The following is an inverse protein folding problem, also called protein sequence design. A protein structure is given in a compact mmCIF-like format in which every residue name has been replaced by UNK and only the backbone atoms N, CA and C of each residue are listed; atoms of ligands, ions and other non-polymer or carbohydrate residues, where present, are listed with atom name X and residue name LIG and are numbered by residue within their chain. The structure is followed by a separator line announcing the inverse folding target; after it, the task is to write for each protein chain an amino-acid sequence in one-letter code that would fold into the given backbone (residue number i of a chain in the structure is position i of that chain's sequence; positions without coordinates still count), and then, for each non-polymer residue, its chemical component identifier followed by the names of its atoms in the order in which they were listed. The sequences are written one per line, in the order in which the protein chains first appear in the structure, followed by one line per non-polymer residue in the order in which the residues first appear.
data_IF_938774007198
#
_entry.id   IF_938774007198
#
_cell.length_a   1.000
_cell.length_b   1.000
_cell.length_c   1.000
_cell.angle_alpha   90.00
_cell.angle_beta   90.00
_cell.angle_gamma   90.00
#
_symmetry.space_group_name_H-M   'P 1'
#
loop_
_entity.id
_entity.type
_entity.pdbx_description
1 polymer ?
#
# COMPACT_ATOMS: atom_id res chain seq x y z
N UNK A 1 -0.51 10.97 -9.35
CA UNK A 1 0.01 10.82 -7.87
C UNK A 1 0.77 12.19 -6.93
N UNK A 2 0.10 12.17 -5.74
CA UNK A 2 1.02 13.48 -5.00
C UNK A 2 2.11 12.77 -4.76
N UNK A 3 3.31 13.68 -5.05
CA UNK A 3 4.91 13.72 -4.93
C UNK A 3 4.48 14.31 -3.64
N UNK A 4 6.01 14.13 -2.93
CA UNK A 4 6.43 14.84 -1.91
C UNK A 4 7.02 16.12 -2.47
N UNK A 5 7.38 17.14 -1.29
CA UNK A 5 7.91 18.17 -1.55
C UNK A 5 9.54 18.03 -1.35
N UNK A 6 10.12 18.35 -2.57
CA UNK A 6 11.73 17.79 -3.01
C UNK A 6 12.34 18.70 -2.46
N UNK A 7 13.61 18.80 -1.46
CA UNK A 7 14.46 19.39 -0.61
C UNK A 7 15.75 19.80 -1.96
N UNK A 8 15.97 20.85 -2.32
CA UNK A 8 17.10 21.27 -3.12
C UNK A 8 18.45 21.75 -2.62
N UNK A 9 19.47 21.98 -3.04
CA UNK A 9 20.51 23.33 -2.22
C UNK A 9 20.49 24.02 -2.40
N UNK A 10 19.28 25.03 -3.04
CA UNK A 10 18.82 25.89 -3.35
C UNK A 10 17.57 26.36 -2.85
N UNK A 11 16.87 25.53 -2.75
CA UNK A 11 15.22 25.68 -1.88
C UNK A 11 15.58 24.59 -0.58
N UNK A 12 15.44 24.87 0.94
CA UNK A 12 14.94 24.38 2.16
C UNK A 12 13.31 24.29 1.88
N UNK A 13 13.57 23.02 2.45
CA UNK A 13 12.22 22.90 3.11
C UNK A 13 11.45 23.55 4.07
N UNK A 14 9.88 24.72 3.58
CA UNK A 14 9.25 25.21 5.10
C UNK A 14 8.97 24.53 5.74
N UNK A 15 8.59 24.37 7.13
CA UNK A 15 8.11 23.95 7.91
C UNK A 15 6.79 23.13 7.83
N UNK A 16 5.63 24.07 6.90
CA UNK A 16 4.50 23.67 6.50
C UNK A 16 4.65 22.61 5.25
N UNK A 17 5.82 22.58 4.29
CA UNK A 17 5.85 21.47 3.08
C UNK A 17 6.51 20.13 4.27
N UNK A 18 7.24 20.34 5.53
CA UNK A 18 7.53 19.24 5.76
C UNK A 18 6.47 18.67 6.69
N UNK A 19 5.46 19.21 7.05
CA UNK A 19 4.71 18.86 7.77
C UNK A 19 3.40 18.18 7.05
N UNK A 20 3.19 18.58 5.50
CA UNK A 20 2.43 18.35 4.51
C UNK A 20 3.24 16.61 3.80
N UNK A 21 4.54 16.40 3.92
CA UNK A 21 5.47 15.71 3.65
C UNK A 21 5.00 14.41 4.81
N UNK A 22 5.48 14.97 5.98
CA UNK A 22 5.12 13.98 6.90
C UNK A 22 3.46 13.19 7.22
N UNK A 23 2.85 13.94 6.54
CA UNK A 23 1.28 13.83 6.23
C UNK A 23 0.85 12.74 5.20
N UNK A 24 1.60 12.86 4.46
CA UNK A 24 1.63 12.23 3.32
C UNK A 24 2.51 10.32 3.33
N UNK A 25 3.58 10.73 4.39
CA UNK A 25 4.22 9.88 4.37
C UNK A 25 3.40 9.10 5.81
N UNK A 26 3.24 9.18 6.56
CA UNK A 26 2.35 8.63 7.21
C UNK A 26 0.49 7.50 6.89
N UNK A 27 0.09 8.28 5.64
CA UNK A 27 -0.76 7.52 4.97
C UNK A 27 -0.12 6.38 3.97
N UNK A 28 0.98 6.72 3.32
CA UNK A 28 1.99 5.56 2.68
C UNK A 28 2.13 4.08 3.60
N UNK A 29 2.46 4.54 4.36
CA UNK A 29 3.38 3.69 5.51
C UNK A 29 2.29 2.68 5.57
N UNK A 30 1.10 3.27 6.14
CA UNK A 30 -0.44 2.25 6.27
C UNK A 30 -0.62 1.65 5.33
N UNK A 31 -0.46 2.40 4.16
CA UNK A 31 -0.35 1.38 2.16
C UNK A 31 0.34 0.31 2.26
N UNK A 32 1.61 0.69 2.68
CA UNK A 32 2.64 0.17 2.12
C UNK A 32 3.14 -1.31 2.97
N UNK A 33 2.44 -1.09 3.70
CA UNK A 33 1.87 -2.23 5.01
C UNK A 33 1.00 -3.36 4.63
N UNK A 34 0.05 -3.00 4.41
CA UNK A 34 -1.03 -3.57 3.47
C UNK A 34 -0.65 -3.95 1.86
N UNK A 35 -0.14 -3.98 1.15
CA UNK A 35 0.82 -3.81 -0.38
C UNK A 35 1.66 -4.89 0.15
N UNK A 36 2.58 -4.92 1.11
CA UNK A 36 3.24 -6.07 1.51
C UNK A 36 2.58 -7.40 2.03
N UNK A 37 1.49 -7.39 2.89
CA UNK A 37 0.77 -8.73 3.26
C UNK A 37 0.09 -8.82 2.48
N UNK A 38 -0.72 -8.21 0.94
CA UNK A 38 -1.00 -8.73 -0.16
C UNK A 38 -0.07 -9.78 -0.96
N UNK A 39 1.45 -8.87 -1.33
CA UNK A 39 2.74 -9.57 -1.29
C UNK A 39 3.02 -10.36 -1.10
N UNK A 40 2.63 -11.52 -0.48
CA UNK A 40 2.81 -12.57 0.23
C UNK A 40 1.76 -13.83 -0.52
N UNK A 41 0.64 -13.49 -0.80
CA UNK A 41 -0.09 -14.31 -1.71
C UNK A 41 1.22 -13.73 -3.16
N UNK A 42 1.15 -15.29 -3.58
CA UNK A 42 2.17 -15.96 -5.69
C UNK A 42 1.09 -14.92 -5.92
N UNK A 43 -0.21 -15.54 -5.74
CA UNK A 43 -1.20 -15.10 -6.88
C UNK A 43 -1.40 -13.52 -7.51
N UNK A 44 -1.30 -12.77 -6.77
CA UNK A 44 -1.20 -11.31 -6.45
C UNK A 44 0.29 -10.70 -6.73
N UNK A 45 1.34 -11.54 -6.87
CA UNK A 45 2.64 -10.75 -6.59
C UNK A 45 3.44 -11.53 -8.11
N UNK A 46 3.42 -12.85 -8.71
CA UNK A 46 3.81 -13.19 -9.69
C UNK A 46 2.58 -13.25 -10.45
N UNK A 47 3.42 -13.75 -12.24
CA UNK A 47 2.45 -14.11 -13.07
C UNK A 47 1.90 -15.21 -12.95
N UNK A 48 0.19 -14.50 -13.08
CA UNK A 48 -1.08 -15.75 -12.69
C UNK A 48 -1.38 -17.14 -14.05
N UNK A 49 -0.59 -17.86 -13.79
CA UNK A 49 -0.54 -19.07 -14.91
C UNK A 49 -1.99 -20.46 -14.60
N UNK A 50 -2.65 -19.89 -13.22
CA UNK A 50 -3.43 -20.74 -13.08
C UNK A 50 -4.77 -20.87 -14.06
N UNK A 51 -5.74 -21.82 -13.90
CA UNK A 51 -7.06 -21.58 -14.42
C UNK A 51 -7.70 -20.85 -14.31
N UNK A 52 -8.60 -19.71 -15.01
CA UNK A 52 -9.04 -18.60 -14.70
C UNK A 52 -10.62 -18.88 -14.19
N UNK A 53 -11.55 -19.69 -14.08
CA UNK A 53 -12.50 -20.07 -13.80
C UNK A 53 -12.84 -19.75 -12.30
N UNK A 54 -12.32 -19.94 -11.60
CA UNK A 54 -12.17 -19.73 -9.96
C UNK A 54 -11.05 -18.32 -9.11
N UNK A 55 -10.42 -17.63 -10.30
CA UNK A 55 -9.59 -16.18 -10.00
C UNK A 55 -10.74 -15.20 -8.75
N UNK A 56 -11.55 -14.81 -9.32
CA UNK A 56 -12.47 -13.80 -9.13
C UNK A 56 -12.38 -14.17 -7.04
N UNK A 57 -12.86 -15.55 -7.10
CA UNK A 57 -13.60 -16.51 -5.48
C UNK A 57 -11.83 -16.33 -4.62
N UNK A 58 -10.77 -16.66 -5.30
CA UNK A 58 -9.95 -16.78 -4.82
C UNK A 58 -9.28 -15.34 -4.18
N UNK A 59 -9.17 -14.72 -4.72
CA UNK A 59 -9.11 -12.93 -4.99
C UNK A 59 -9.87 -12.50 -4.10
N UNK A 60 -11.24 -13.02 -3.66
CA UNK A 60 -11.97 -12.01 -2.76
C UNK A 60 -11.89 -13.35 -1.33
N UNK A 61 -11.68 -14.58 -1.14
CA UNK A 61 -11.32 -15.10 -0.11
C UNK A 61 -9.79 -14.70 0.37
N UNK A 62 -8.98 -13.82 -0.45
CA UNK A 62 -7.36 -13.16 -0.05
C UNK A 62 -8.10 -11.90 0.70
N UNK A 63 -8.78 -11.54 -0.02
CA UNK A 63 -9.58 -10.02 0.70
C UNK A 63 -10.01 -10.21 2.16
N UNK A 64 -10.79 -10.71 2.08
CA UNK A 64 -11.37 -11.53 3.22
C UNK A 64 -10.33 -11.79 4.16
N UNK A 65 -9.45 -12.49 4.27
CA UNK A 65 -8.70 -12.40 4.60
C UNK A 65 -7.86 -11.36 5.65
N UNK A 66 -7.46 -10.86 4.74
CA UNK A 66 -6.53 -9.16 4.24
C UNK A 66 -7.64 -8.62 5.54
N UNK A 67 -8.57 -8.43 4.85
CA UNK A 67 -9.77 -7.16 5.73
C UNK A 67 -9.76 -8.00 7.25
N UNK A 68 -9.59 -9.07 7.76
CA UNK A 68 -10.56 -9.44 8.62
C UNK A 68 -8.44 -8.89 9.66
N UNK A 69 -7.95 -9.44 8.89
CA UNK A 69 -6.27 -9.11 9.92
C UNK A 69 -6.07 -7.82 9.98
N UNK A 70 -7.05 -7.00 9.17
CA UNK A 70 -6.82 -5.21 9.78
C UNK A 70 -7.69 -4.88 10.84
N UNK A 71 -8.83 -5.39 10.49
CA UNK A 71 -10.08 -5.09 11.35
C UNK A 71 -9.88 -5.64 12.96
N UNK A 72 -9.01 -6.88 12.90
CA UNK A 72 -8.65 -7.39 14.55
C UNK A 72 -7.27 -6.53 14.78
N UNK A 73 -6.79 -5.44 14.33
CA UNK A 73 -5.50 -4.71 14.65
C UNK A 73 -5.63 -3.56 14.85
N UNK A 74 -7.01 -3.68 14.88
CA UNK A 74 -8.03 -1.43 14.91
C UNK A 74 -8.12 -1.63 16.61
#
# INVERSE_FOLDING_TARGET
SITPHKVTRARPLTPEERQENRALASTRLRVEHVIRRLKIFRVLKDVYRHRRRRFALRVNLIAAVCNHTIAGTA
#
